data_IF_543183727433
#
_entry.id   IF_543183727433
#
_cell.length_a   1.000
_cell.length_b   1.000
_cell.length_c   1.000
_cell.angle_alpha   90.00
_cell.angle_beta   90.00
_cell.angle_gamma   90.00
#
_symmetry.space_group_name_H-M   'P 1'
#
loop_
_entity.id
_entity.type
_entity.pdbx_description
1 polymer ?
#
# COMPACT_ATOMS: atom_id res chain seq x y z
N UNK A 1 -7.55 3.54 -27.06
CA UNK A 1 -7.73 3.71 -28.26
C UNK A 1 -7.65 3.59 -29.35
N UNK A 2 -8.24 3.66 -31.32
CA UNK A 2 -7.62 3.12 -32.27
C UNK A 2 -7.37 4.16 -32.75
N UNK A 3 -6.12 4.11 -33.19
CA UNK A 3 -5.63 5.94 -34.05
C UNK A 3 -5.70 5.86 -35.32
N UNK A 4 -5.99 7.19 -36.49
CA UNK A 4 -6.15 7.00 -38.00
C UNK A 4 -5.28 6.38 -38.44
N UNK A 5 -4.46 4.94 -37.66
CA UNK A 5 -3.38 4.52 -38.73
C UNK A 5 -3.50 2.95 -38.45
N UNK A 6 -4.96 2.52 -37.64
CA UNK A 6 -5.04 1.06 -37.34
C UNK A 6 -4.46 0.87 -35.91
N UNK A 7 -3.47 1.75 -35.17
CA UNK A 7 -3.10 1.04 -34.09
C UNK A 7 -3.79 1.45 -32.84
N UNK A 8 -3.94 0.54 -31.71
CA UNK A 8 -4.24 0.59 -30.79
C UNK A 8 -3.48 0.85 -29.52
N UNK A 9 -3.96 2.12 -28.84
CA UNK A 9 -2.80 2.79 -27.75
C UNK A 9 -3.96 2.67 -26.58
N UNK A 10 -2.92 1.88 -25.27
CA UNK A 10 -3.92 2.21 -24.16
C UNK A 10 -4.42 3.66 -23.82
N UNK A 11 -5.95 3.81 -23.15
CA UNK A 11 -6.06 4.75 -22.81
C UNK A 11 -5.59 5.28 -21.16
N UNK A 12 -5.59 7.00 -21.29
CA UNK A 12 -4.88 7.60 -20.61
C UNK A 12 -5.05 6.54 -19.23
N UNK A 13 -3.67 6.66 -17.89
CA UNK A 13 -3.66 5.42 -16.70
C UNK A 13 -3.40 4.35 -17.17
N UNK A 14 -3.62 3.55 -18.43
CA UNK A 14 -3.43 2.47 -19.18
C UNK A 14 -2.02 2.21 -19.43
N UNK A 15 -1.09 1.00 -19.25
CA UNK A 15 0.17 0.79 -19.66
C UNK A 15 0.45 -0.36 -20.71
N UNK A 16 0.93 -0.14 -21.62
CA UNK A 16 1.08 -1.42 -22.74
C UNK A 16 2.02 -2.62 -21.93
N UNK A 17 1.37 -3.79 -21.44
CA UNK A 17 2.45 -4.91 -21.27
C UNK A 17 1.74 -6.22 -22.14
N UNK A 18 3.12 -6.36 -23.08
CA UNK A 18 2.75 -7.27 -23.84
C UNK A 18 1.49 -6.59 -25.05
N UNK A 19 0.71 -7.61 -25.30
CA UNK A 19 -0.60 -6.99 -25.66
C UNK A 19 -1.86 -6.61 -25.38
N UNK A 20 -1.27 -6.59 -24.15
CA UNK A 20 -2.82 -6.06 -23.21
C UNK A 20 -2.59 -4.79 -22.36
N UNK A 21 -3.87 -3.74 -22.30
CA UNK A 21 -2.92 -2.49 -21.59
C UNK A 21 -3.73 -2.83 -20.43
N UNK A 22 -2.92 -2.57 -19.16
CA UNK A 22 -3.04 -2.85 -18.07
C UNK A 22 -2.83 -1.68 -16.97
N UNK A 23 -3.83 -1.36 -15.79
CA UNK A 23 -3.32 -0.02 -15.39
C UNK A 23 -2.66 -0.80 -13.89
N UNK A 24 -1.49 0.32 -13.89
CA UNK A 24 -1.00 -0.03 -12.62
C UNK A 24 -0.63 0.93 -11.21
N UNK A 25 -0.36 0.35 -10.03
CA UNK A 25 -0.41 1.81 -8.89
C UNK A 25 -0.29 2.90 -9.04
N UNK A 26 -0.41 4.72 -9.00
CA UNK A 26 0.09 5.55 -9.75
C UNK A 26 -0.45 5.67 -11.46
N UNK A 27 -1.55 4.79 -11.73
CA UNK A 27 -2.41 5.47 -12.55
C UNK A 27 -3.60 6.24 -12.41
N UNK A 28 -3.96 7.05 -13.82
CA UNK A 28 -5.11 8.31 -12.98
C UNK A 28 -6.12 7.71 -12.79
N UNK A 29 -7.16 7.88 -11.68
CA UNK A 29 -8.15 7.47 -11.54
C UNK A 29 -9.52 8.19 -11.42
N UNK A 30 -10.71 8.13 -11.62
CA UNK A 30 -11.52 8.89 -11.01
C UNK A 30 -12.43 8.53 -9.81
N UNK A 31 -11.98 7.03 -9.50
CA UNK A 31 -13.36 6.35 -8.88
C UNK A 31 -12.36 5.04 -7.89
N UNK A 32 -12.52 5.15 -6.67
CA UNK A 32 -12.05 3.92 -6.20
C UNK A 32 -12.00 2.77 -6.66
N UNK A 33 -13.30 2.37 -7.43
CA UNK A 33 -13.51 1.08 -8.39
C UNK A 33 -12.59 0.67 -9.32
N UNK A 34 -12.04 2.03 -9.86
CA UNK A 34 -10.79 1.73 -10.61
C UNK A 34 -9.80 1.30 -10.29
N UNK A 35 -9.27 1.45 -9.26
CA UNK A 35 -7.84 1.36 -8.46
C UNK A 35 -8.19 0.06 -7.89
N UNK A 36 -9.82 -0.23 -7.34
CA UNK A 36 -9.61 -1.80 -6.76
C UNK A 36 -9.93 -2.60 -7.30
N UNK A 37 -9.67 -2.82 -9.20
CA UNK A 37 -9.56 -3.13 -10.16
C UNK A 37 -8.10 -3.88 -10.39
N UNK A 38 -7.40 -2.88 -10.34
CA UNK A 38 -5.92 -3.19 -10.25
C UNK A 38 -5.46 -3.53 -9.00
N UNK A 39 -5.58 -3.55 -7.40
CA UNK A 39 -5.83 -4.04 -6.32
C UNK A 39 -6.43 -3.72 -5.44
N UNK A 40 -7.29 -5.00 -5.04
CA UNK A 40 -8.19 -4.75 -3.93
C UNK A 40 -7.63 -3.92 -2.19
N UNK A 41 -6.59 -3.49 -2.14
CA UNK A 41 -6.20 -2.77 -1.68
C UNK A 41 -5.70 -1.52 -1.88
N UNK A 42 -6.28 -1.08 -2.92
CA UNK A 42 -5.88 0.32 -3.40
C UNK A 42 -6.91 1.26 -3.68
N UNK A 43 -6.89 2.71 -3.31
CA UNK A 43 -7.74 3.60 -3.49
C UNK A 43 -7.60 4.56 -4.98
N UNK A 44 -8.44 5.39 -4.89
CA UNK A 44 -8.18 7.33 -5.42
C UNK A 44 -8.09 7.83 -5.10
N UNK A 45 -7.06 8.07 -4.71
CA UNK A 45 -6.58 9.32 -4.05
C UNK A 45 -6.64 10.40 -4.58
N UNK A 46 -6.26 11.56 -3.32
CA UNK A 46 -6.54 12.92 -4.05
C UNK A 46 -5.98 13.77 -5.25
N UNK A 47 -5.14 13.28 -5.50
CA UNK A 47 -4.14 13.28 -6.78
C UNK A 47 -4.57 12.78 -7.81
N UNK A 48 -6.31 12.25 -7.75
CA UNK A 48 -6.33 11.13 -9.09
C UNK A 48 -5.75 10.24 -9.41
N UNK A 49 -5.28 10.03 -8.83
CA UNK A 49 -4.25 8.69 -8.94
C UNK A 49 -4.32 7.10 -7.71
N UNK A 50 -4.41 5.69 -8.50
CA UNK A 50 -4.36 4.74 -7.44
C UNK A 50 -3.24 4.97 -6.49
N UNK A 51 -3.31 4.76 -5.65
CA UNK A 51 -2.79 4.61 -4.53
C UNK A 51 -3.31 3.62 -3.49
N UNK A 52 -2.15 2.85 -2.45
CA UNK A 52 -2.39 2.25 -1.80
C UNK A 52 -3.43 2.80 -0.50
N UNK A 53 -4.15 1.40 0.17
CA UNK A 53 -4.82 1.98 1.31
C UNK A 53 -3.87 2.07 2.53
N UNK A 54 -4.19 2.78 3.60
CA UNK A 54 -3.67 2.83 4.58
C UNK A 54 -2.72 1.26 4.93
N UNK A 55 -1.86 1.55 5.27
CA UNK A 55 -1.57 0.40 5.61
C UNK A 55 -0.35 -0.83 4.87
N UNK A 56 -0.66 -0.28 3.72
CA UNK A 56 -0.62 -1.19 2.29
C UNK A 56 0.72 -0.11 1.11
N UNK A 57 1.64 -0.92 0.93
CA UNK A 57 2.52 -0.09 0.07
C UNK A 57 3.01 -0.38 -1.13
N UNK A 58 2.78 0.47 -1.85
CA UNK A 58 3.28 0.37 -3.70
C UNK A 58 4.24 -0.65 -3.70
N UNK A 59 3.95 -1.98 -3.88
CA UNK A 59 5.24 -2.67 -4.85
C UNK A 59 5.04 -2.58 -6.20
N UNK A 60 4.73 -1.74 -7.15
CA UNK A 60 4.64 -1.38 -8.34
C UNK A 60 3.43 -2.01 -8.76
N UNK A 61 3.13 -3.03 -9.15
CA UNK A 61 2.19 -3.57 -9.33
C UNK A 61 0.67 -4.03 -8.38
N UNK A 62 1.06 -4.06 -6.87
CA UNK A 62 0.71 -4.29 -5.88
C UNK A 62 0.49 -4.08 -4.44
N UNK A 63 -0.35 -3.60 -3.91
CA UNK A 63 -0.60 -3.31 -2.48
C UNK A 63 0.20 -4.09 -1.48
N UNK A 64 1.20 -4.05 -0.92
CA UNK A 64 1.40 -5.09 -0.20
C UNK A 64 1.41 -4.50 1.41
N UNK A 65 1.10 -5.66 2.51
CA UNK A 65 1.99 -5.32 4.01
C UNK A 65 3.11 -5.36 3.78
N UNK A 66 3.65 -4.84 4.93
CA UNK A 66 5.36 -4.83 5.20
C UNK A 66 4.94 -5.47 6.36
N UNK A 67 4.50 -5.66 7.26
CA UNK A 67 4.02 -6.13 8.40
C UNK A 67 4.09 -7.58 8.35
N UNK A 68 5.25 -8.56 8.98
CA UNK A 68 5.99 -9.89 8.01
C UNK A 68 6.84 -9.85 7.24
N UNK A 69 6.98 -8.49 6.54
CA UNK A 69 7.86 -8.84 5.71
C UNK A 69 9.21 -8.75 5.98
N UNK A 70 10.47 -9.24 5.28
CA UNK A 70 11.74 -8.98 5.21
C UNK A 70 12.42 -7.86 5.40
N UNK A 71 13.16 -7.27 6.19
CA UNK A 71 13.46 -5.42 6.59
C UNK A 71 14.75 -5.95 6.38
N UNK A 72 15.93 -6.61 6.40
CA UNK A 72 17.51 -6.71 6.56
C UNK A 72 17.79 -5.50 5.70
N UNK A 73 17.39 -5.16 4.24
CA UNK A 73 18.10 -4.53 3.61
C UNK A 73 17.94 -3.04 3.46
N UNK A 74 16.64 -2.65 4.37
CA UNK A 74 16.13 -1.64 4.45
C UNK A 74 14.98 -1.80 5.54
N UNK A 75 15.37 -1.11 6.86
CA UNK A 75 14.65 -1.33 7.93
C UNK A 75 13.35 -0.68 8.32
N UNK A 76 13.49 0.88 7.44
CA UNK A 76 12.56 2.25 8.07
C UNK A 76 11.45 1.46 6.85
N UNK A 77 11.86 0.34 6.11
CA UNK A 77 10.59 0.32 4.78
C UNK A 77 9.24 -0.31 5.71
N UNK A 78 9.65 -0.72 7.04
CA UNK A 78 8.24 -1.34 8.42
C UNK A 78 7.56 0.16 8.42
N UNK A 79 8.09 1.11 8.59
CA UNK A 79 7.57 2.50 9.25
C UNK A 79 7.23 2.68 8.12
N UNK A 80 7.53 2.98 7.17
CA UNK A 80 6.70 3.43 5.73
C UNK A 80 5.70 3.09 5.39
N UNK A 81 4.96 1.85 5.95
CA UNK A 81 4.10 0.47 5.57
C UNK A 81 2.97 0.96 6.92
N UNK A 82 3.50 0.87 8.04
CA UNK A 82 2.52 1.14 9.11
C UNK A 82 4.27 1.58 9.95
N UNK A 83 3.40 3.11 10.33
CA UNK A 83 4.15 4.00 11.50
C UNK A 83 4.46 3.18 12.89
N UNK A 84 3.24 2.26 12.90
CA UNK A 84 3.77 1.27 14.48
C UNK A 84 4.12 0.45 14.39
N UNK A 85 5.10 -0.25 13.04
CA UNK A 85 5.10 -1.13 12.72
C UNK A 85 7.48 -1.14 12.93
N UNK A 86 8.03 -1.82 13.20
CA UNK A 86 9.64 -1.75 13.22
C UNK A 86 9.92 -2.94 12.80
N UNK A 87 11.52 -2.67 12.20
CA UNK A 87 12.19 -3.93 12.04
C UNK A 87 13.11 -4.71 13.10
N UNK A 88 12.61 -5.70 13.19
CA UNK A 88 12.66 -6.86 14.32
C UNK A 88 13.34 -8.11 14.16
N UNK A 89 14.49 -8.26 14.68
CA UNK A 89 15.09 -9.45 13.73
C UNK A 89 14.96 -10.01 12.33
N UNK A 90 15.38 -9.20 11.66
CA UNK A 90 14.80 -8.83 10.31
C UNK A 90 13.89 -8.81 9.45
N UNK A 91 12.65 -9.01 10.45
CA UNK A 91 11.14 -8.90 10.21
C UNK A 91 10.22 -7.82 10.40
N UNK A 92 9.24 -6.99 9.92
CA UNK A 92 8.71 -5.96 10.36
C UNK A 92 7.86 -6.61 11.30
N UNK A 93 7.61 -5.98 12.36
CA UNK A 93 7.01 -6.25 13.43
C UNK A 93 6.51 -5.07 14.17
N UNK A 94 5.15 -4.99 14.82
CA UNK A 94 4.33 -4.33 15.71
C UNK A 94 5.58 -3.47 16.87
N UNK A 95 5.72 -2.36 16.83
CA UNK A 95 5.95 -1.85 18.07
C UNK A 95 5.48 -2.26 19.49
N UNK A 96 6.11 -1.86 20.43
CA UNK A 96 5.34 -2.35 22.07
C UNK A 96 4.44 -1.83 21.85
N UNK A 97 3.04 -2.15 22.74
CA UNK A 97 1.93 -2.03 22.69
C UNK A 97 1.11 -1.69 21.81
N UNK A 98 1.14 -2.02 20.07
CA UNK A 98 0.69 -2.59 19.09
C UNK A 98 0.40 -3.95 18.70
N UNK A 99 -0.33 -4.78 18.20
CA UNK A 99 -0.84 -6.01 17.72
C UNK A 99 -1.20 -6.20 16.29
N UNK A 100 -1.01 -6.93 16.00
CA UNK A 100 -1.45 -7.23 14.16
C UNK A 100 -2.62 -7.74 13.92
N UNK A 101 -3.48 -6.67 13.86
CA UNK A 101 -4.98 -7.37 13.28
C UNK A 101 -4.65 -6.70 11.73
N UNK A 102 -5.32 -7.46 11.10
CA UNK A 102 -5.51 -7.42 9.57
C UNK A 102 -4.51 -7.16 8.64
N UNK A 103 -3.04 -7.19 9.26
CA UNK A 103 -2.10 -6.94 8.60
C UNK A 103 -1.33 -5.33 9.15
N UNK A 104 -2.02 -4.86 10.17
CA UNK A 104 -2.10 -3.49 10.62
C UNK A 104 -1.65 -3.84 12.06
N UNK A 105 -0.59 -2.49 12.58
CA UNK A 105 -0.36 -2.44 13.79
C UNK A 105 -1.34 -1.48 14.77
N UNK A 106 -2.23 -2.51 15.10
CA UNK A 106 -3.58 -1.66 15.99
C UNK A 106 -3.17 -1.92 17.84
N UNK A 107 -3.23 -0.61 18.43
CA UNK A 107 -3.37 -0.39 20.05
C UNK A 107 -3.91 -1.43 20.46
N UNK A 108 -3.36 -2.17 21.43
CA UNK A 108 -3.75 -2.96 22.75
C UNK A 108 -4.37 -2.18 23.80
N UNK A 109 -6.02 -2.81 23.51
CA UNK A 109 -6.50 -2.18 25.14
C UNK A 109 -6.16 -2.75 26.31
N UNK A 110 -5.63 -1.74 26.94
CA UNK A 110 -5.22 -1.96 28.56
C UNK A 110 -3.71 -2.38 28.74
N UNK A 111 -2.21 -2.14 27.15
CA UNK A 111 -1.70 -1.27 27.18
C UNK A 111 -0.96 -0.31 28.17
N UNK A 112 0.10 -0.95 29.25
CA UNK A 112 0.73 0.37 29.98
C UNK A 112 1.54 1.45 28.91
N UNK A 113 0.39 2.99 28.81
CA UNK A 113 0.78 3.83 28.01
C UNK A 113 1.87 5.32 28.46
N UNK A 114 2.41 4.71 29.60
CA UNK A 114 2.71 5.39 30.49
C UNK A 114 3.92 6.38 29.83
N UNK A 115 4.60 5.46 29.00
CA UNK A 115 5.91 5.67 28.13
C UNK A 115 5.50 6.37 26.73
N UNK A 116 4.01 6.53 26.39
CA UNK A 116 4.13 6.75 25.18
C UNK A 116 2.50 7.18 25.21
N UNK A 117 1.65 8.19 24.84
CA UNK A 117 0.04 8.17 25.34
C UNK A 117 -0.21 7.88 24.12
N UNK A 118 0.54 8.17 22.71
CA UNK A 118 -0.14 7.70 21.66
C UNK A 118 -0.19 6.37 21.12
N UNK A 119 -0.50 5.13 22.34
CA UNK A 119 -1.24 4.22 22.13
C UNK A 119 -2.21 4.70 22.52
N UNK A 120 -2.46 5.29 23.53
CA UNK A 120 -4.10 4.62 24.34
C UNK A 120 -5.45 5.93 23.25
N UNK A 121 -4.73 5.91 22.00
CA UNK A 121 -6.36 6.60 21.58
C UNK A 121 -7.22 5.85 20.84
#
# INVERSE_FOLDING_TARGET
>A
ECTKFMQCYCKPGFFPQDDICVQLLGSACSTNAECTAVDQHSECGTEGTCVCLPSYVNSGSMCVTLVGAACSLKPTMCEEGDINSECVNDVCSCKAGYFTVDLKCVPVMGYDCSGNSSICE
#
